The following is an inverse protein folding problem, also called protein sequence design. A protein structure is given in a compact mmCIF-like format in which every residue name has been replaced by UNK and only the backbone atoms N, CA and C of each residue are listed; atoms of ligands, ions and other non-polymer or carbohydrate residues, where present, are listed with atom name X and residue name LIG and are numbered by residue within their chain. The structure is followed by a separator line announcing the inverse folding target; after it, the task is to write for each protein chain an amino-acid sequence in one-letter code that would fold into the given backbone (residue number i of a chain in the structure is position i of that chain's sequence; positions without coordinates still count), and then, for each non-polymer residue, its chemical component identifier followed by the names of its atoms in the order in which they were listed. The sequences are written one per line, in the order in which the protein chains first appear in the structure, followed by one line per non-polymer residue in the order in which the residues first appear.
data_IF_806026055907
#
_entry.id   IF_806026055907
#
_cell.length_a   1.000
_cell.length_b   1.000
_cell.length_c   1.000
_cell.angle_alpha   90.00
_cell.angle_beta   90.00
_cell.angle_gamma   90.00
#
_symmetry.space_group_name_H-M   'P 1'
#
loop_
_entity.id
_entity.type
_entity.pdbx_description
1 polymer ?
#
# COMPACT_ATOMS: atom_id res chain seq x y z
N UNK A 1 -10.65 -18.66 -7.09
CA UNK A 1 -10.40 -17.38 -6.24
C UNK A 1 -10.35 -16.27 -6.76
N UNK A 2 -11.28 -15.17 -6.87
CA UNK A 2 -11.81 -14.24 -7.61
C UNK A 2 -11.09 -12.57 -6.51
N UNK A 3 -10.10 -12.31 -6.85
CA UNK A 3 -9.22 -11.02 -6.64
C UNK A 3 -10.09 -10.37 -7.27
N UNK A 4 -10.87 -8.95 -5.92
CA UNK A 4 -11.71 -7.54 -6.98
C UNK A 4 -10.94 -6.86 -6.32
N UNK A 5 -9.68 -5.94 -7.11
CA UNK A 5 -8.72 -5.20 -6.46
C UNK A 5 -9.93 -3.75 -7.35
N UNK A 6 -10.53 -2.87 -6.05
CA UNK A 6 -10.85 -1.53 -6.64
C UNK A 6 -9.65 -0.43 -6.81
N UNK A 7 -9.40 -0.11 -7.26
CA UNK A 7 -8.69 1.35 -8.24
C UNK A 7 -8.84 2.44 -8.23
N UNK A 8 -9.03 3.44 -7.06
CA UNK A 8 -9.62 4.96 -7.30
C UNK A 8 -8.62 5.85 -7.60
N UNK A 9 -8.34 6.46 -8.81
CA UNK A 9 -7.85 7.25 -9.49
C UNK A 9 -8.25 8.68 -9.08
N UNK A 10 -7.40 9.38 -7.90
CA UNK A 10 -7.81 10.92 -8.30
C UNK A 10 -7.17 11.68 -9.07
N UNK A 11 -7.38 11.61 -10.62
CA UNK A 11 -6.80 12.62 -11.57
C UNK A 11 -6.81 13.60 -11.22
N UNK A 12 -5.31 14.11 -11.44
CA UNK A 12 -4.97 15.63 -11.94
C UNK A 12 -4.20 15.95 -12.61
N UNK A 13 -4.43 16.95 -13.70
CA UNK A 13 -4.29 16.72 -15.59
C UNK A 13 -2.49 17.49 -15.68
N UNK A 14 -2.06 17.44 -16.40
CA UNK A 14 -0.78 17.47 -17.17
C UNK A 14 0.41 17.39 -16.73
N UNK A 15 1.13 16.15 -16.90
CA UNK A 15 2.77 16.87 -17.05
C UNK A 15 3.25 15.83 -18.12
N UNK A 16 3.64 15.61 -19.65
CA UNK A 16 4.11 14.38 -19.85
C UNK A 16 5.67 13.66 -19.33
N UNK A 17 5.26 12.51 -18.02
CA UNK A 17 6.11 11.81 -17.62
C UNK A 17 5.40 10.73 -17.46
N UNK A 18 6.63 9.83 -18.12
CA UNK A 18 6.53 8.23 -18.52
C UNK A 18 5.61 7.75 -17.08
N UNK A 19 4.65 6.84 -17.33
CA UNK A 19 4.16 6.18 -15.69
C UNK A 19 4.96 5.37 -15.19
N UNK A 20 5.63 5.40 -14.09
CA UNK A 20 6.86 4.69 -13.18
C UNK A 20 6.23 4.03 -12.27
N UNK A 21 5.71 2.63 -13.16
CA UNK A 21 5.14 1.44 -12.30
C UNK A 21 6.20 1.23 -11.33
N UNK A 22 5.76 1.58 -9.95
CA UNK A 22 6.44 1.17 -8.52
C UNK A 22 5.63 -0.39 -8.07
N UNK A 23 6.75 -1.01 -8.28
CA UNK A 23 6.41 -2.60 -7.19
C UNK A 23 6.62 -2.68 -5.97
N UNK A 24 5.43 -2.52 -4.89
CA UNK A 24 5.67 -2.69 -3.56
C UNK A 24 5.25 -4.21 -2.75
N UNK A 25 6.23 -4.72 -2.43
CA UNK A 25 5.98 -5.62 -1.70
C UNK A 25 5.78 -5.32 -0.07
N UNK A 26 4.65 -5.30 0.60
CA UNK A 26 4.48 -5.54 1.51
C UNK A 26 4.15 -6.70 2.13
N UNK A 27 4.87 -6.94 3.62
CA UNK A 27 5.29 -8.07 4.74
C UNK A 27 3.99 -7.55 5.55
N UNK A 28 2.91 -8.41 5.78
CA UNK A 28 2.15 -8.03 6.75
C UNK A 28 1.91 -9.16 7.76
N UNK A 29 3.08 -9.62 8.34
CA UNK A 29 3.60 -10.96 8.85
C UNK A 29 2.94 -11.81 10.09
N UNK A 30 3.32 -11.86 10.95
CA UNK A 30 2.68 -13.72 11.09
C UNK A 30 1.13 -13.70 11.33
N UNK A 31 0.61 -12.73 11.56
CA UNK A 31 -0.78 -12.43 11.87
C UNK A 31 -1.82 -12.45 10.99
N UNK A 32 -1.31 -12.09 9.39
CA UNK A 32 -1.66 -12.30 7.93
C UNK A 32 -3.00 -12.46 8.01
N UNK A 33 -3.25 -13.89 8.17
CA UNK A 33 -4.53 -14.61 7.98
C UNK A 33 -5.70 -13.98 8.73
N UNK A 34 -5.10 -13.13 10.44
CA UNK A 34 -6.55 -12.43 10.79
C UNK A 34 -6.93 -11.03 9.71
N UNK A 35 -5.94 -10.63 9.10
CA UNK A 35 -6.42 -9.12 8.46
C UNK A 35 -7.48 -9.89 7.00
N UNK A 36 -8.49 -9.28 7.20
CA UNK A 36 -9.44 -9.28 6.13
C UNK A 36 -9.66 -8.02 5.47
N UNK A 37 -9.02 -6.78 5.96
CA UNK A 37 -9.12 -5.71 4.93
C UNK A 37 -7.86 -4.81 5.32
N UNK A 38 -7.24 -4.34 4.41
CA UNK A 38 -6.02 -3.32 4.30
C UNK A 38 -6.53 -2.08 3.48
N UNK A 39 -6.45 -0.41 3.97
CA UNK A 39 -5.89 0.39 3.38
C UNK A 39 -4.68 1.08 3.48
N UNK A 40 -4.10 1.40 2.31
CA UNK A 40 -2.87 2.15 2.07
C UNK A 40 -3.26 3.36 1.65
N UNK A 41 -2.42 4.55 2.27
CA UNK A 41 -2.39 5.67 1.46
C UNK A 41 -1.03 6.04 1.74
N UNK A 42 -0.43 6.76 0.51
CA UNK A 42 0.82 7.27 0.47
C UNK A 42 0.33 9.06 0.38
N UNK A 43 1.62 9.48 0.96
CA UNK A 43 1.20 11.01 1.98
C UNK A 43 2.77 11.57 1.29
N UNK A 44 2.44 12.68 0.33
CA UNK A 44 3.28 13.56 0.38
C UNK A 44 2.79 15.03 1.31
N UNK A 45 4.14 15.14 2.61
CA UNK A 45 3.35 15.66 3.55
C UNK A 45 2.48 15.47 4.20
N UNK A 46 1.18 16.06 4.24
CA UNK A 46 -0.01 15.46 4.92
C UNK A 46 -1.05 15.58 3.70
N UNK A 47 -0.71 15.48 2.21
CA UNK A 47 -1.69 15.14 1.56
C UNK A 47 -1.65 14.08 0.56
N UNK A 48 -2.69 13.04 0.77
CA UNK A 48 -2.85 11.73 0.15
C UNK A 48 -2.76 11.62 -1.53
N UNK A 49 -1.14 11.05 -2.30
CA UNK A 49 -1.07 11.53 -2.84
C UNK A 49 -1.36 10.07 -4.35
N UNK A 50 -1.54 9.07 -3.15
CA UNK A 50 -2.18 7.95 -4.21
C UNK A 50 -2.53 6.94 -2.66
N UNK A 51 -3.90 6.36 -3.20
CA UNK A 51 -3.94 4.90 -2.37
C UNK A 51 -4.86 3.99 -3.03
N UNK A 52 -4.77 2.69 -2.03
CA UNK A 52 -5.07 1.56 -2.40
C UNK A 52 -5.81 0.90 -1.59
N UNK A 53 -7.20 0.24 -1.82
CA UNK A 53 -7.65 -0.86 -0.41
C UNK A 53 -7.81 -2.17 -1.16
N UNK A 54 -7.41 -3.10 -0.48
CA UNK A 54 -7.96 -4.52 -0.40
C UNK A 54 -8.56 -5.30 0.49
N UNK A 55 -9.55 -6.46 -0.05
CA UNK A 55 -10.02 -7.01 0.95
C UNK A 55 -10.14 -9.05 0.63
N UNK A 56 -9.83 -9.46 1.40
CA UNK A 56 -9.90 -11.02 1.74
C UNK A 56 -10.81 -11.74 2.45
N UNK A 57 -11.36 -12.34 1.86
CA UNK A 57 -12.31 -13.47 2.37
C UNK A 57 -11.95 -14.42 3.86
N UNK A 58 -10.87 -14.84 3.27
CA UNK A 58 -10.00 -16.20 3.84
C UNK A 58 -8.56 -15.36 4.82
N UNK A 59 -8.66 -13.86 4.92
CA UNK A 59 -7.25 -13.65 5.41
C UNK A 59 -6.16 -13.25 4.30
N UNK A 60 -5.52 -12.01 4.68
CA UNK A 60 -4.39 -11.87 3.67
C UNK A 60 -3.34 -12.76 3.34
N UNK A 61 -2.77 -12.82 1.90
CA UNK A 61 -0.89 -13.18 1.91
C UNK A 61 -0.08 -12.93 3.13
N UNK A 62 0.89 -13.80 3.25
CA UNK A 62 2.01 -13.11 4.44
C UNK A 62 2.48 -11.94 3.32
N UNK A 63 2.54 -12.13 2.28
CA UNK A 63 3.21 -10.94 0.99
C UNK A 63 2.34 -10.26 0.03
N UNK A 64 2.03 -8.99 0.23
CA UNK A 64 1.35 -8.30 -0.91
C UNK A 64 1.65 -8.20 -2.25
N UNK A 65 1.86 -8.26 -3.20
CA UNK A 65 2.71 -7.61 -4.34
C UNK A 65 1.21 -6.41 -4.68
N UNK A 66 1.86 -5.52 -4.52
CA UNK A 66 1.43 -4.31 -5.37
C UNK A 66 1.79 -3.53 -6.11
N UNK A 67 1.27 -3.12 -7.02
CA UNK A 67 1.66 -2.40 -8.16
C UNK A 67 1.35 -0.70 -8.32
N UNK A 68 1.93 -0.09 -8.35
CA UNK A 68 1.29 1.56 -8.52
C UNK A 68 2.08 2.42 -9.11
N UNK A 69 1.55 3.84 -9.48
CA UNK A 69 2.09 4.31 -10.15
C UNK A 69 2.53 5.73 -9.30
N UNK A 70 3.50 6.14 -8.79
CA UNK A 70 4.46 6.66 -7.52
C UNK A 70 5.25 7.69 -8.74
N UNK A 71 6.11 8.85 -8.01
CA UNK A 71 7.14 9.63 -8.74
C UNK A 71 8.20 8.95 -8.07
N UNK A 72 9.17 8.99 -8.62
CA UNK A 72 9.93 9.12 -7.27
C UNK A 72 10.35 9.94 -6.54
N UNK A 73 10.44 9.23 -5.03
CA UNK A 73 10.38 10.65 -4.05
C UNK A 73 10.11 10.43 -3.04
N UNK A 74 10.12 11.08 -1.79
CA UNK A 74 9.89 10.55 -0.17
C UNK A 74 8.48 10.56 0.07
N UNK A 75 7.78 9.65 0.49
CA UNK A 75 6.22 9.51 1.10
C UNK A 75 6.34 8.95 2.03
N UNK A 76 5.64 9.04 2.97
CA UNK A 76 4.68 8.50 4.16
C UNK A 76 3.69 7.37 3.58
N UNK A 77 3.98 6.65 4.17
CA UNK A 77 2.82 5.21 3.59
C UNK A 77 2.37 5.50 5.46
N UNK A 78 0.74 5.40 5.56
CA UNK A 78 -0.05 5.38 6.32
C UNK A 78 -0.87 4.04 6.03
N UNK A 79 -0.80 2.93 6.46
CA UNK A 79 -1.47 1.67 6.72
C UNK A 79 -2.32 1.27 7.61
N UNK A 80 -3.50 1.21 7.68
CA UNK A 80 -4.66 0.83 8.32
C UNK A 80 -5.35 -0.96 7.89
N UNK A 81 -4.60 -2.08 8.83
CA UNK A 81 -5.10 -3.15 8.94
C UNK A 81 -5.92 -3.68 9.35
N UNK A 82 -6.87 -4.22 9.28
CA UNK A 82 -8.39 -4.55 9.70
C UNK A 82 -8.96 -6.27 10.08
N UNK A 83 -9.64 -6.83 10.77
CA UNK A 83 -9.46 -8.31 10.62
C UNK A 83 -10.95 -7.98 11.95
N UNK A 84 -11.39 -9.39 12.09
CA UNK A 84 -11.98 -9.32 13.53
C UNK A 84 -12.17 -9.28 14.17
N UNK A 85 -10.58 -9.67 15.16
CA UNK A 85 -10.14 -9.27 16.52
C UNK A 85 -8.81 -8.32 16.29
N UNK A 86 -8.45 -7.92 15.19
CA UNK A 86 -7.24 -7.10 14.59
C UNK A 86 -7.55 -5.73 14.04
N UNK A 87 -6.91 -4.83 14.82
CA UNK A 87 -6.96 -3.65 14.05
C UNK A 87 -5.21 -3.13 14.49
N UNK A 88 -4.59 -2.73 13.42
CA UNK A 88 -3.41 -2.13 13.20
C UNK A 88 -3.25 -1.04 12.46
N UNK A 89 -2.36 0.07 12.97
CA UNK A 89 -1.88 1.32 11.99
C UNK A 89 -0.68 1.52 12.32
N UNK A 90 -0.09 1.41 11.08
CA UNK A 90 0.83 1.58 10.66
C UNK A 90 1.75 2.87 9.76
N UNK A 91 2.22 3.57 10.46
CA UNK A 91 3.23 4.69 9.36
C UNK A 91 4.71 4.21 9.18
N UNK A 92 5.16 4.50 8.42
CA UNK A 92 6.26 4.74 7.62
C UNK A 92 6.86 5.06 5.91
N UNK A 93 7.99 5.90 6.59
CA UNK A 93 9.34 6.58 5.76
C UNK A 93 9.14 5.32 4.40
N UNK A 94 8.99 5.65 3.39
CA UNK A 94 9.08 5.08 1.92
C UNK A 94 9.62 6.23 0.94
N UNK A 95 11.09 5.92 0.82
CA UNK A 95 11.97 6.72 -0.57
C UNK A 95 11.32 5.44 -1.88
N UNK A 96 10.73 6.32 -2.67
CA UNK A 96 10.45 5.33 -4.21
C UNK A 96 11.87 5.85 -5.30
N UNK A 97 12.37 4.99 -5.10
CA UNK A 97 13.60 5.06 -6.65
C UNK A 97 12.62 5.14 -7.91
N UNK A 98 14.20 5.60 -8.75
CA UNK A 98 13.80 5.96 -10.00
C UNK A 98 13.12 4.57 -10.97
N UNK A 99 13.59 3.17 -10.70
CA UNK A 99 13.38 2.30 -10.88
C UNK A 99 13.58 1.21 -10.06
N UNK A 100 12.79 0.05 -9.62
CA UNK A 100 12.82 -1.18 -8.89
C UNK A 100 11.50 -1.61 -8.01
N UNK A 101 11.78 -2.39 -7.06
CA UNK A 101 10.75 -3.13 -6.22
C UNK A 101 11.30 -2.26 -4.53
N UNK A 102 10.71 -2.20 -4.15
CA UNK A 102 10.54 -1.38 -2.45
C UNK A 102 9.75 -2.87 -1.76
N UNK A 103 10.16 -3.08 -0.95
CA UNK A 103 9.76 -3.67 0.32
C UNK A 103 9.46 -3.14 1.50
N UNK A 104 8.32 -3.19 2.23
CA UNK A 104 7.65 -2.51 3.55
C UNK A 104 7.13 -3.73 4.12
N UNK A 105 7.48 -3.28 5.99
CA UNK A 105 7.07 -4.24 6.52
C UNK A 105 6.43 -3.47 8.08
N UNK A 106 4.85 -4.08 7.86
CA UNK A 106 3.40 -3.43 7.87
C UNK A 106 3.48 -4.53 9.72
N UNK A 107 4.22 -5.31 9.32
CA UNK A 107 3.54 -6.39 10.68
C UNK A 107 3.72 -5.95 12.23
N UNK A 108 4.13 -4.53 12.35
CA UNK A 108 4.06 -3.62 13.55
C UNK A 108 3.90 -2.72 13.43
N UNK A 109 3.32 -2.19 14.36
CA UNK A 109 3.23 -0.66 14.94
C UNK A 109 4.13 0.39 14.84
N UNK A 110 4.56 1.38 15.05
CA UNK A 110 6.08 1.84 14.90
C UNK A 110 6.30 1.89 16.52
#
# INVERSE_FOLDING_TARGET
MIVAVTFLLIGSQMLNVWPHETVVHYRLGPDHAEITDARIAYLVGDEEAAGASFRWVEGAPHTLRHVIDLHPGHYTIAAELRGDSLRRDVSRSLQVPTEGTVTIDLSRAP
#
